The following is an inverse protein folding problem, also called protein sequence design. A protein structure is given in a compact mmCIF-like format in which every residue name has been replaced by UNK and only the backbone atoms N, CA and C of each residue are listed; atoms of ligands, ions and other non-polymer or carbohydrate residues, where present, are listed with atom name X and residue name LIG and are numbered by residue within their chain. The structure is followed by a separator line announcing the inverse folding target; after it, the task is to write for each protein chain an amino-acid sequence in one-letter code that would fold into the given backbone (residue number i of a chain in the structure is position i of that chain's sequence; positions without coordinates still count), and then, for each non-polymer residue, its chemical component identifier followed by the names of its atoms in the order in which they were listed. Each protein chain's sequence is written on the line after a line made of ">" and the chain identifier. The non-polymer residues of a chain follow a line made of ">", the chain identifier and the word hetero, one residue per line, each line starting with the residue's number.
data_IF_878547446511
#
_entry.id   IF_878547446511
#
_cell.length_a   1.000
_cell.length_b   1.000
_cell.length_c   1.000
_cell.angle_alpha   90.00
_cell.angle_beta   90.00
_cell.angle_gamma   90.00
#
_symmetry.space_group_name_H-M   'P 1'
#
loop_
_entity.id
_entity.type
_entity.pdbx_description
1 polymer ?
#
# COMPACT_ATOMS: atom_id res chain seq x y z
N UNK A 1 7.75 15.84 14.95
CA UNK A 1 6.55 16.73 14.18
C UNK A 1 7.32 16.52 12.90
N UNK A 2 6.02 15.83 12.30
CA UNK A 2 6.40 15.91 10.36
C UNK A 2 5.51 16.85 9.90
N UNK A 3 5.46 17.73 8.85
CA UNK A 3 5.01 18.40 7.93
C UNK A 3 5.66 18.17 6.41
N UNK A 4 5.12 18.41 5.58
CA UNK A 4 5.02 17.92 4.13
C UNK A 4 5.24 19.76 3.62
N UNK A 5 6.38 20.27 3.01
CA UNK A 5 6.45 21.84 2.79
C UNK A 5 5.37 21.73 1.58
N UNK A 6 4.32 21.87 1.68
CA UNK A 6 3.50 22.18 0.61
C UNK A 6 2.51 23.35 0.82
N UNK A 7 3.59 24.60 -0.38
CA UNK A 7 3.11 25.87 -0.46
C UNK A 7 1.53 25.80 -1.53
N UNK A 8 0.70 25.00 -1.17
CA UNK A 8 -0.50 24.45 -1.86
C UNK A 8 -1.40 25.53 -1.33
N UNK A 9 -1.30 26.89 -2.23
CA UNK A 9 -2.04 27.98 -1.57
C UNK A 9 -4.13 27.58 -1.85
N UNK A 10 -4.11 26.55 -1.90
CA UNK A 10 -5.65 26.15 -2.21
C UNK A 10 -6.08 24.86 -1.78
N UNK A 11 -5.67 24.62 -0.54
CA UNK A 11 -6.00 23.37 -0.54
C UNK A 11 -7.38 24.00 0.51
N UNK A 12 -8.39 23.07 0.51
CA UNK A 12 -9.78 23.41 0.97
C UNK A 12 -9.79 22.72 2.56
N UNK A 13 -9.77 21.43 2.32
CA UNK A 13 -9.89 20.45 3.20
C UNK A 13 -9.16 19.18 3.45
N UNK A 14 -9.20 18.37 4.55
CA UNK A 14 -8.65 17.58 4.60
C UNK A 14 -9.79 16.45 4.88
N UNK A 15 -10.00 14.98 4.36
CA UNK A 15 -10.91 14.10 4.53
C UNK A 15 -10.25 12.25 4.31
N UNK A 16 -10.42 11.73 5.55
CA UNK A 16 -10.82 10.31 5.25
C UNK A 16 -11.83 9.66 4.24
N UNK A 17 -11.19 8.74 3.87
CA UNK A 17 -12.51 8.32 2.67
C UNK A 17 -12.52 7.18 3.85
N UNK A 18 -14.17 6.33 3.00
CA UNK A 18 -14.18 5.24 3.65
C UNK A 18 -13.17 3.93 3.78
N UNK A 19 -12.37 4.28 2.51
CA UNK A 19 -11.47 2.69 2.17
C UNK A 19 -9.74 2.74 2.79
N UNK A 20 -9.95 3.70 3.90
CA UNK A 20 -8.79 4.48 4.35
C UNK A 20 -7.85 5.36 3.66
N UNK A 21 -8.47 5.87 2.83
CA UNK A 21 -7.39 7.23 2.10
C UNK A 21 -7.73 8.21 2.57
N UNK A 22 -6.46 9.02 3.56
CA UNK A 22 -6.48 10.03 3.51
C UNK A 22 -6.11 11.12 2.69
N UNK A 23 -6.93 12.07 2.68
CA UNK A 23 -6.88 12.96 1.31
C UNK A 23 -6.61 14.30 1.78
N UNK A 24 -5.74 15.30 0.97
CA UNK A 24 -5.55 17.09 0.72
C UNK A 24 -6.63 17.27 -0.14
N UNK A 25 -7.33 18.03 -0.39
CA UNK A 25 -7.97 18.28 -1.24
C UNK A 25 -7.98 19.93 -1.54
N UNK A 26 -8.73 20.25 -2.70
CA UNK A 26 -8.76 22.16 -2.85
C UNK A 26 -10.04 22.00 -3.09
N UNK A 27 -10.74 23.38 -3.22
CA UNK A 27 -12.24 23.60 -3.59
C UNK A 27 -12.69 23.30 -4.86
N UNK A 28 -11.89 23.01 -6.06
CA UNK A 28 -12.21 22.30 -7.27
C UNK A 28 -12.29 21.27 -7.23
N UNK A 29 -11.63 20.79 -5.60
CA UNK A 29 -11.99 18.76 -5.53
C UNK A 29 -11.03 18.29 -6.45
N UNK A 30 -10.33 18.56 -6.54
CA UNK A 30 -8.56 18.05 -7.09
C UNK A 30 -7.86 17.54 -5.41
N UNK A 31 -7.33 16.02 -5.83
CA UNK A 31 -6.81 15.89 -4.68
C UNK A 31 -4.91 16.09 -4.83
N UNK A 32 -4.05 17.31 -4.44
CA UNK A 32 -2.71 16.95 -4.98
C UNK A 32 -2.32 15.82 -3.94
N UNK A 33 -2.51 15.42 -2.62
CA UNK A 33 -2.13 14.59 -1.66
C UNK A 33 -2.97 13.97 -1.09
N UNK A 34 -2.68 12.64 -1.53
CA UNK A 34 -3.16 11.19 -0.32
C UNK A 34 -2.55 10.60 -0.10
N UNK A 35 -3.17 9.50 1.26
CA UNK A 35 -1.98 8.73 1.64
C UNK A 35 -2.01 8.00 1.26
N UNK A 36 -2.63 6.69 0.26
CA UNK A 36 -2.28 5.92 -0.53
C UNK A 36 -0.83 6.11 -1.50
N UNK A 37 -0.48 7.62 -1.69
CA UNK A 37 0.66 7.53 -2.35
C UNK A 37 1.67 7.84 -1.89
N UNK A 38 2.09 7.20 -0.43
CA UNK A 38 2.80 6.99 0.82
C UNK A 38 2.85 5.64 1.44
N UNK A 39 3.06 4.48 0.58
CA UNK A 39 2.78 3.54 1.13
C UNK A 39 3.68 3.24 2.18
N UNK A 40 3.44 2.50 3.45
CA UNK A 40 4.06 1.80 4.51
C UNK A 40 4.83 0.46 4.38
N UNK A 41 4.60 -0.59 5.51
CA UNK A 41 4.58 -1.93 5.20
C UNK A 41 2.87 -2.39 4.87
N UNK A 42 1.98 -1.76 4.77
CA UNK A 42 1.13 -2.19 4.55
C UNK A 42 0.17 -1.61 3.48
N UNK A 43 -0.82 -2.55 2.09
CA UNK A 43 -1.82 -1.86 1.39
C UNK A 43 -3.35 -1.92 1.84
N UNK A 44 -3.60 -1.52 0.87
CA UNK A 44 -5.47 -1.89 1.40
C UNK A 44 -5.86 -1.59 0.30
N UNK A 45 -7.35 -2.24 0.08
CA UNK A 45 -8.14 -2.24 -0.85
C UNK A 45 -8.65 -0.79 -1.78
N UNK A 46 -8.20 -0.96 -3.22
CA UNK A 46 -8.15 0.24 -3.92
C UNK A 46 -6.77 1.27 -3.75
N UNK A 47 -5.80 0.58 -3.04
CA UNK A 47 -4.46 1.19 -3.54
C UNK A 47 -3.45 0.85 -4.61
N UNK A 48 -2.73 1.75 -5.01
CA UNK A 48 -2.36 1.22 -6.35
C UNK A 48 -0.92 1.28 -6.15
N UNK A 49 -0.02 0.48 -6.23
CA UNK A 49 1.87 1.25 -6.26
C UNK A 49 2.19 1.00 -7.83
N UNK A 50 2.70 2.04 -7.58
CA UNK A 50 2.98 2.69 -9.07
C UNK A 50 4.48 2.09 -9.17
N UNK A 51 5.30 1.87 -10.44
CA UNK A 51 7.08 2.32 -10.55
C UNK A 51 7.09 2.85 -9.55
N UNK A 52 8.69 2.49 -8.87
CA UNK A 52 9.54 2.91 -7.94
C UNK A 52 8.70 3.20 -6.72
N UNK A 53 7.29 2.74 -6.48
CA UNK A 53 6.80 2.62 -4.96
C UNK A 53 6.72 1.40 -4.43
N UNK A 54 7.01 1.20 -2.78
CA UNK A 54 7.29 0.11 -2.47
C UNK A 54 7.08 0.15 -0.95
N UNK A 55 6.58 -1.16 -0.07
CA UNK A 55 6.22 -1.28 0.63
C UNK A 55 7.45 -1.85 2.04
N UNK A 56 8.12 -1.23 3.16
CA UNK A 56 9.22 -1.45 3.71
C UNK A 56 8.34 -2.41 4.68
N UNK A 57 8.66 -2.76 5.45
CA UNK A 57 8.30 -3.80 6.88
C UNK A 57 8.54 -2.98 7.86
N UNK A 58 7.73 -2.76 8.72
CA UNK A 58 8.24 -2.52 10.16
C UNK A 58 9.62 -3.18 10.16
N UNK A 59 10.36 -2.86 11.79
CA UNK A 59 11.73 -3.27 12.16
C UNK A 59 11.30 -4.43 13.29
N UNK A 60 9.90 -4.25 13.75
CA UNK A 60 9.18 -4.74 15.06
C UNK A 60 8.25 -4.91 14.95
N UNK A 61 7.61 -5.74 15.77
CA UNK A 61 6.28 -5.41 16.28
C UNK A 61 5.78 -4.02 16.83
N UNK A 62 6.94 -3.90 18.02
CA UNK A 62 7.04 -2.68 18.75
C UNK A 62 7.37 -1.32 18.20
N UNK A 63 8.26 -1.45 16.79
CA UNK A 63 9.50 -0.37 16.39
C UNK A 63 9.21 -0.57 14.73
N UNK A 64 8.26 0.82 14.33
CA UNK A 64 7.49 1.25 13.14
C UNK A 64 8.29 1.69 12.65
N UNK A 65 9.57 1.93 12.97
CA UNK A 65 10.83 2.55 11.83
C UNK A 65 10.98 1.22 10.64
N UNK A 66 11.94 1.91 9.41
CA UNK A 66 11.81 0.68 8.48
C UNK A 66 13.11 -0.51 9.03
N UNK A 67 12.18 -1.82 8.60
CA UNK A 67 12.61 -2.65 8.82
C UNK A 67 13.48 -3.48 7.40
N UNK A 68 13.71 -5.02 7.46
CA UNK A 68 14.53 -5.40 6.65
C UNK A 68 13.70 -5.99 5.34
N UNK A 69 12.50 -5.76 4.90
CA UNK A 69 11.88 -6.33 4.29
C UNK A 69 11.49 -5.48 3.20
N UNK A 70 12.12 -5.17 1.89
CA UNK A 70 11.35 -3.75 0.81
C UNK A 70 10.55 -5.06 -0.32
N UNK A 71 9.37 -4.85 -0.35
CA UNK A 71 8.46 -5.25 -1.77
C UNK A 71 8.56 -4.02 -2.51
N UNK A 72 8.95 -3.67 -4.12
CA UNK A 72 8.96 -2.56 -4.62
C UNK A 72 8.92 -3.59 -6.15
N UNK A 73 7.79 -1.99 -6.77
CA UNK A 73 7.44 -2.17 -8.08
C UNK A 73 8.98 -1.29 -8.76
N UNK A 74 9.69 -1.55 -9.46
CA UNK A 74 11.23 -1.21 -10.07
C UNK A 74 10.71 -0.52 -11.16
N UNK A 75 11.97 0.62 -11.49
CA UNK A 75 11.57 1.41 -12.52
C UNK A 75 11.48 0.86 -14.34
N UNK A 76 12.12 -0.43 -14.05
CA UNK A 76 12.34 -1.18 -15.48
C UNK A 76 10.93 -2.29 -15.32
N UNK A 77 10.01 -2.14 -14.72
CA UNK A 77 8.64 -2.71 -14.53
C UNK A 77 8.93 -4.16 -13.66
N UNK A 78 10.41 -4.49 -13.31
CA UNK A 78 10.16 -5.91 -12.30
C UNK A 78 9.55 -5.78 -11.18
N UNK A 79 8.81 -6.31 -10.66
CA UNK A 79 8.64 -6.41 -9.24
C UNK A 79 9.44 -7.61 -8.41
N UNK A 80 9.91 -7.12 -6.70
CA UNK A 80 10.43 -7.79 -6.72
C UNK A 80 10.75 -7.88 -4.93
N UNK A 81 10.75 -9.12 -4.35
CA UNK A 81 11.08 -8.38 -2.68
C UNK A 81 12.33 -8.69 -2.33
N UNK A 82 13.14 -7.74 -1.59
CA UNK A 82 14.14 -7.38 -1.40
C UNK A 82 14.62 -7.70 0.11
N UNK A 83 15.66 -8.96 0.78
CA UNK A 83 15.96 -8.88 2.11
C UNK A 83 17.21 -7.76 2.03
N UNK A 84 16.87 -6.94 3.25
CA UNK A 84 18.17 -5.58 3.32
C UNK A 84 18.93 -5.91 4.48
N UNK A 85 20.47 -5.90 4.11
CA UNK A 85 20.38 -6.29 4.62
C UNK A 85 21.15 -5.00 5.42
N UNK A 86 20.96 -4.98 7.65
CA UNK A 86 20.87 -3.90 7.83
C UNK A 86 22.66 -4.10 8.59
N UNK A 87 23.46 -2.68 8.56
CA UNK A 87 23.08 -1.44 8.01
C UNK A 87 23.17 -0.99 6.80
N UNK A 88 24.11 -2.14 5.85
CA UNK A 88 23.97 -2.25 4.43
C UNK A 88 23.23 -2.04 3.64
N UNK A 89 22.33 -0.59 3.26
CA UNK A 89 21.30 -0.79 2.40
C UNK A 89 21.87 -1.15 0.91
N UNK A 90 23.09 -1.00 0.68
CA UNK A 90 23.06 -0.85 -0.75
C UNK A 90 23.14 -2.50 -1.10
N UNK A 91 23.65 -3.70 0.38
CA UNK A 91 23.12 -4.88 -0.28
C UNK A 91 22.05 -5.57 -0.14
N UNK A 92 21.34 -5.38 -0.72
CA UNK A 92 20.12 -6.14 -0.92
C UNK A 92 20.09 -7.25 -2.04
N UNK A 93 19.49 -9.04 -1.28
CA UNK A 93 19.22 -9.89 -1.96
C UNK A 93 18.43 -9.80 -2.19
N UNK A 94 17.81 -10.22 -3.95
CA UNK A 94 16.39 -10.55 -4.20
C UNK A 94 15.85 -11.51 -3.76
N UNK A 95 15.14 -11.92 -2.91
CA UNK A 95 14.58 -13.19 -2.09
C UNK A 95 13.42 -13.19 -2.86
N UNK A 96 12.53 -12.85 -3.66
CA UNK A 96 11.50 -13.21 -4.50
C UNK A 96 11.44 -12.17 -5.60
N UNK A 97 11.36 -12.65 -6.72
CA UNK A 97 10.56 -12.03 -7.77
C UNK A 97 9.53 -12.25 -8.76
N UNK A 98 9.15 -11.59 -9.95
CA UNK A 98 7.79 -12.03 -10.89
C UNK A 98 8.72 -10.99 -11.61
N UNK A 99 9.33 -11.97 -12.62
CA UNK A 99 9.99 -11.71 -13.88
C UNK A 99 9.81 -10.63 -14.78
N UNK A 100 9.26 -9.51 -14.68
CA UNK A 100 8.05 -8.68 -15.78
C UNK A 100 9.10 -7.70 -16.32
N UNK A 101 10.00 -7.69 -16.39
CA UNK A 101 10.67 -6.57 -16.91
C UNK A 101 10.22 -5.98 -18.47
N UNK A 102 10.18 -4.74 -18.69
CA UNK A 102 9.78 -4.62 -19.58
C UNK A 102 7.78 -4.28 -19.30
N UNK A 103 7.07 -5.15 -18.81
CA UNK A 103 6.08 -5.55 -18.85
C UNK A 103 4.93 -4.65 -16.86
N UNK A 104 5.69 -4.68 -15.99
CA UNK A 104 4.89 -4.67 -15.33
C UNK A 104 5.02 -3.09 -15.01
N UNK A 105 3.47 -2.74 -15.00
CA UNK A 105 3.43 -1.54 -14.18
C UNK A 105 2.64 -0.94 -13.17
N UNK A 106 1.58 -1.64 -12.96
CA UNK A 106 1.01 -1.33 -11.51
C UNK A 106 0.92 -2.83 -10.91
N UNK A 107 0.96 -2.31 -9.19
CA UNK A 107 0.71 -3.74 -8.32
C UNK A 107 -0.92 -3.15 -7.74
N UNK A 108 -1.81 -3.68 -7.93
CA UNK A 108 -3.10 -2.90 -7.50
C UNK A 108 -3.96 -4.29 -6.73
N UNK A 109 -4.52 -4.24 -5.38
CA UNK A 109 -5.13 -4.41 -4.42
C UNK A 109 -6.53 -4.47 -4.80
N UNK A 110 -7.33 -4.88 -5.05
CA UNK A 110 -8.82 -4.42 -5.42
C UNK A 110 -9.89 -4.74 -4.37
N UNK A 111 -10.88 -4.21 -4.60
CA UNK A 111 -11.81 -4.44 -3.28
C UNK A 111 -12.49 -5.44 -2.90
N UNK A 112 -11.91 -6.59 -4.18
CA UNK A 112 -12.33 -7.55 -3.85
C UNK A 112 -11.50 -8.78 -3.33
N UNK A 113 -10.05 -7.99 -2.17
CA UNK A 113 -9.68 -8.82 -1.48
C UNK A 113 -8.32 -9.21 -2.73
N UNK A 114 -7.90 -9.30 -3.63
CA UNK A 114 -7.01 -9.99 -4.91
C UNK A 114 -6.12 -8.89 -4.76
N UNK A 115 -4.58 -9.23 -4.73
CA UNK A 115 -3.14 -8.26 -5.22
C UNK A 115 -3.08 -9.02 -6.31
N UNK A 116 -3.14 -8.30 -7.30
CA UNK A 116 -1.81 -8.58 -8.74
C UNK A 116 -0.93 -7.41 -9.51
N UNK A 117 -0.12 -7.86 -10.15
CA UNK A 117 0.73 -7.28 -11.47
C UNK A 117 -0.40 -6.82 -12.48
N UNK A 118 -0.21 -5.66 -13.19
CA UNK A 118 -0.77 -5.51 -14.52
C UNK A 118 0.16 -5.19 -15.43
N UNK A 119 -0.05 -4.80 -16.51
CA UNK A 119 0.62 -4.18 -17.31
C UNK A 119 -0.05 -3.17 -18.05
N UNK A 120 0.50 -1.83 -18.23
CA UNK A 120 0.58 -0.29 -19.10
C UNK A 120 -1.29 -0.75 -19.79
N UNK A 121 -1.23 -1.69 -20.02
CA UNK A 121 -2.52 -1.73 -21.11
C UNK A 121 -3.52 -2.46 -20.35
N UNK A 122 -3.80 -2.70 -18.86
CA UNK A 122 -4.28 -3.25 -18.30
C UNK A 122 -4.46 -5.04 -18.27
N UNK A 123 -3.37 -5.73 -18.57
CA UNK A 123 -3.41 -6.77 -18.77
C UNK A 123 -3.14 -7.38 -17.60
N UNK A 124 -3.29 -8.28 -17.45
CA UNK A 124 -3.14 -9.04 -15.69
C UNK A 124 -1.75 -9.77 -16.09
N UNK A 125 -0.71 -9.56 -15.23
CA UNK A 125 0.51 -10.20 -15.59
C UNK A 125 0.50 -11.66 -14.68
N UNK A 126 0.11 -11.34 -13.49
CA UNK A 126 0.26 -12.30 -12.23
C UNK A 126 -0.45 -12.08 -10.96
N UNK A 127 -1.14 -12.94 -10.33
CA UNK A 127 -1.71 -12.70 -8.55
C UNK A 127 -0.75 -13.34 -7.85
N UNK A 128 -0.83 -11.99 -6.87
CA UNK A 128 0.71 -12.28 -5.96
C UNK A 128 -0.31 -12.44 -4.68
N UNK A 129 -1.82 -12.33 -4.50
CA UNK A 129 -2.39 -12.88 -2.73
C UNK A 129 -2.50 -14.42 -3.07
N UNK A 130 -1.95 -14.89 -1.89
CA UNK A 130 -2.62 -16.55 -1.94
C UNK A 130 -4.26 -16.38 -1.73
N UNK A 131 -4.59 -17.20 -2.38
CA UNK A 131 -6.48 -17.74 -2.35
C UNK A 131 -6.58 -16.93 -0.63
N UNK A 132 -7.38 -15.75 -1.06
CA UNK A 132 -8.24 -15.37 0.31
C UNK A 132 -9.63 -16.62 0.16
N UNK A 133 -9.29 -17.28 1.47
CA UNK A 133 -9.73 -17.93 1.64
C UNK A 133 -11.94 -17.45 1.29
N UNK A 134 -12.47 -18.34 0.68
CA UNK A 134 -13.65 -18.37 -0.48
C UNK A 134 -14.80 -17.00 1.00
N UNK A 135 -14.42 -16.21 1.32
CA UNK A 135 -15.24 -15.22 2.06
C UNK A 135 -16.07 -14.33 1.52
N UNK A 136 -16.99 -14.87 1.33
CA UNK A 136 -18.17 -14.45 0.10
C UNK A 136 -18.92 -13.14 1.20
N UNK A 137 -18.23 -12.56 2.17
CA UNK A 137 -19.31 -11.95 3.00
C UNK A 137 -18.64 -9.85 2.34
N UNK A 138 -19.08 -8.86 1.79
CA UNK A 138 -19.19 -7.64 1.06
C UNK A 138 -18.81 -6.99 2.18
N UNK A 139 -18.76 -7.56 3.47
CA UNK A 139 -18.40 -6.66 4.99
C UNK A 139 -17.44 -6.87 5.52
N UNK A 140 -16.51 -7.52 5.10
CA UNK A 140 -14.79 -7.55 5.81
C UNK A 140 -14.18 -6.54 5.20
N UNK A 141 -12.93 -5.78 6.42
CA UNK A 141 -12.13 -5.25 5.91
C UNK A 141 -10.70 -6.36 5.55
N UNK A 142 -10.28 -5.81 4.79
CA UNK A 142 -8.80 -6.23 3.62
C UNK A 142 -7.87 -5.44 4.03
N UNK A 143 -6.79 -6.22 4.22
CA UNK A 143 -5.04 -5.41 4.14
C UNK A 143 -4.48 -6.47 3.79
N UNK A 144 -3.05 -5.84 3.04
CA UNK A 144 -2.36 -6.73 3.00
C UNK A 144 -1.12 -6.36 3.90
N UNK A 145 -0.05 -6.83 4.32
CA UNK A 145 1.16 -6.36 5.16
C UNK A 145 2.08 -7.28 4.95
N UNK A 146 3.22 -6.52 4.51
CA UNK A 146 4.99 -6.90 4.62
C UNK A 146 5.41 -7.21 5.86
N UNK A 147 5.59 -8.61 6.88
CA UNK A 147 5.76 -9.16 7.85
C UNK A 147 6.88 -9.00 8.08
N UNK A 148 7.48 -8.10 9.31
CA UNK A 148 8.69 -8.13 9.74
C UNK A 148 9.38 -9.01 9.82
N UNK A 149 8.69 -10.20 10.05
CA UNK A 149 9.82 -11.77 10.59
C UNK A 149 10.04 -12.35 9.16
N UNK A 150 8.96 -12.00 8.17
CA UNK A 150 9.62 -12.89 7.03
C UNK A 150 8.47 -14.20 6.85
N UNK A 151 7.85 -14.61 8.26
CA UNK A 151 7.33 -15.72 7.90
C UNK A 151 6.62 -16.30 6.97
N UNK A 152 5.86 -15.78 6.03
CA UNK A 152 4.84 -15.81 4.80
C UNK A 152 6.10 -15.85 3.83
N UNK A 153 7.17 -15.08 3.71
CA UNK A 153 8.19 -14.62 2.57
C UNK A 153 8.57 -16.02 2.44
N UNK A 154 8.87 -16.47 3.27
CA UNK A 154 9.71 -17.92 3.68
C UNK A 154 8.63 -19.23 2.57
N UNK A 155 7.07 -18.97 3.12
CA UNK A 155 6.11 -19.50 2.14
C UNK A 155 6.06 -19.47 0.64
N UNK A 156 7.20 -18.65 0.33
CA UNK A 156 6.84 -18.04 -1.20
C UNK A 156 5.74 -16.64 -1.31
N UNK A 157 5.10 -16.52 -0.27
CA UNK A 157 4.04 -15.34 0.04
C UNK A 157 4.91 -13.80 0.34
N UNK A 158 4.72 -13.11 -0.78
CA UNK A 158 5.81 -11.89 -0.75
C UNK A 158 4.70 -10.94 0.32
N UNK A 159 3.45 -10.76 0.02
CA UNK A 159 2.55 -9.78 1.23
C UNK A 159 1.16 -10.82 1.66
N UNK A 160 0.93 -10.73 2.87
CA UNK A 160 0.34 -11.65 3.46
C UNK A 160 -1.71 -10.80 3.18
N UNK A 161 -1.94 -11.40 2.84
CA UNK A 161 -3.83 -10.61 2.87
C UNK A 161 -4.38 -10.96 3.82
N UNK A 162 -4.90 -10.20 4.75
CA UNK A 162 -5.69 -11.00 5.91
C UNK A 162 -7.38 -10.28 5.83
N UNK A 163 -8.71 -10.78 6.35
CA UNK A 163 -9.67 -10.53 6.11
C UNK A 163 -10.11 -10.47 7.87
N UNK A 164 -10.68 -9.30 8.24
CA UNK A 164 -11.47 -9.19 9.81
C UNK A 164 -12.98 -8.17 9.42
N UNK A 165 -13.48 -8.88 10.55
CA UNK A 165 -14.85 -8.17 10.13
C UNK A 165 -14.34 -6.73 10.55
N UNK A 166 -15.99 -5.99 10.09
CA UNK A 166 -15.81 -4.39 10.09
C UNK A 166 -16.09 -3.96 11.47
N UNK A 167 -15.52 -3.31 12.63
CA UNK A 167 -15.83 -2.55 13.25
C UNK A 167 -17.03 -1.86 13.03
N UNK A 168 -18.31 -1.97 13.67
CA UNK A 168 -19.26 -0.93 13.61
C UNK A 168 -18.80 0.37 14.14
N UNK A 169 -18.74 1.50 14.05
CA UNK A 169 -18.84 2.41 14.73
C UNK A 169 -20.21 3.16 14.23
N UNK A 170 -20.86 3.03 14.98
CA UNK A 170 -22.40 3.50 15.15
C UNK A 170 -22.32 5.16 14.95
N UNK A 171 -22.21 5.72 13.83
CA UNK A 171 -22.00 7.31 13.43
C UNK A 171 -21.29 7.05 12.32
N UNK A 172 -21.99 7.09 11.18
CA UNK A 172 -21.39 7.49 9.87
C UNK A 172 -21.62 9.11 9.89
N UNK A 173 -20.53 9.71 9.83
CA UNK A 173 -20.79 10.90 9.25
C UNK A 173 -19.15 10.96 8.88
N UNK A 174 -19.03 11.73 7.83
CA UNK A 174 -17.39 11.82 7.37
C UNK A 174 -16.81 13.13 8.28
N UNK A 175 -15.46 12.70 8.66
CA UNK A 175 -14.89 12.95 9.32
C UNK A 175 -14.20 14.15 8.78
N UNK A 176 -14.76 15.30 8.27
CA UNK A 176 -14.28 16.75 7.45
C UNK A 176 -13.50 17.64 8.40
N UNK A 177 -12.55 17.56 8.75
CA UNK A 177 -11.37 18.47 9.54
C UNK A 177 -11.41 19.55 8.47
N UNK A 178 -12.04 20.57 9.05
CA UNK A 178 -12.17 22.11 8.35
C UNK A 178 -10.78 22.85 8.92
N UNK A 179 -10.27 23.47 7.88
CA UNK A 179 -8.84 24.09 8.87
C UNK A 179 -8.97 25.65 8.75
N UNK A 180 -10.09 26.04 10.18
CA UNK A 180 -10.37 27.64 10.00
C UNK A 180 -8.51 28.35 9.92
N UNK A 181 -8.03 28.58 9.23
CA UNK A 181 -6.79 29.61 8.79
C UNK A 181 -7.68 30.98 9.20
N UNK A 182 -7.55 31.64 10.02
CA UNK A 182 -7.60 33.42 10.27
C UNK A 182 -6.32 33.81 9.89
#
# INVERSE_FOLDING_TARGET
>A
MWARPTAIAELAYGAMLDNGNFVLATSSSATPWQSFNEPTDTIFPGQVLNLDSSLVSSFSDTDVSNGRFKFILQTDGNLVLYKVNYPAVDKSDAYWTISSVGSGYQVIFNQSGFIFLQDKNGTLLNSISSDVENSTSQSMYHQAILEYDGSKVEEGVPVVSTAFAQWELTGGQDVIVHSDIS
#
